data_IF_811913195872
#
_entry.id   IF_811913195872
#
_cell.length_a   1.000
_cell.length_b   1.000
_cell.length_c   1.000
_cell.angle_alpha   90.00
_cell.angle_beta   90.00
_cell.angle_gamma   90.00
#
_symmetry.space_group_name_H-M   'P 1'
#
loop_
_entity.id
_entity.type
_entity.pdbx_description
1 polymer ?
#
# COMPACT_ATOMS: atom_id res chain seq x y z
N UNK A 1 -11.71 -10.95 -28.88
CA UNK A 1 -12.94 -10.39 -27.54
C UNK A 1 -13.21 -10.65 -26.49
N UNK A 2 -12.65 -9.81 -25.54
CA UNK A 2 -12.93 -10.07 -23.83
C UNK A 2 -12.48 -8.50 -23.11
N UNK A 3 -11.26 -7.87 -24.05
CA UNK A 3 -10.72 -6.44 -23.34
C UNK A 3 -11.20 -5.73 -23.30
N UNK A 4 -12.72 -5.40 -24.83
CA UNK A 4 -13.14 -4.32 -24.74
C UNK A 4 -14.21 -3.84 -24.14
N UNK A 5 -14.99 -4.58 -22.93
CA UNK A 5 -16.21 -4.46 -21.92
C UNK A 5 -15.97 -4.54 -20.26
N UNK A 6 -14.82 -3.65 -20.45
CA UNK A 6 -14.68 -3.40 -18.81
C UNK A 6 -14.76 -1.32 -18.63
N UNK A 7 -15.70 -0.80 -19.22
CA UNK A 7 -15.31 0.39 -18.82
C UNK A 7 -16.78 1.14 -18.47
N UNK A 8 -16.45 0.44 -17.07
CA UNK A 8 -17.42 1.07 -16.51
C UNK A 8 -17.21 1.46 -14.29
N UNK A 9 -16.03 1.07 -14.34
CA UNK A 9 -15.69 1.86 -13.06
C UNK A 9 -14.30 1.72 -12.82
N UNK A 10 -13.48 2.35 -12.95
CA UNK A 10 -12.30 2.45 -12.05
C UNK A 10 -12.09 1.83 -10.45
N UNK A 11 -13.20 2.44 -9.92
CA UNK A 11 -13.66 1.80 -8.31
C UNK A 11 -13.62 0.49 -8.36
N UNK A 12 -14.81 -0.31 -9.35
CA UNK A 12 -14.65 -1.37 -8.89
C UNK A 12 -13.49 -2.42 -9.21
N UNK A 13 -12.53 -2.24 -10.04
CA UNK A 13 -11.51 -2.84 -9.87
C UNK A 13 -10.58 -2.15 -8.93
N UNK A 14 -10.44 -1.40 -8.24
CA UNK A 14 -9.81 -1.41 -6.95
C UNK A 14 -10.71 -2.00 -5.65
N UNK A 15 -12.05 -2.17 -5.89
CA UNK A 15 -12.46 -3.19 -4.94
C UNK A 15 -12.37 -4.36 -5.16
N UNK A 16 -12.06 -5.05 -6.39
CA UNK A 16 -11.52 -6.36 -6.68
C UNK A 16 -10.19 -6.57 -6.81
N UNK A 17 -9.16 -6.00 -6.77
CA UNK A 17 -7.79 -5.82 -6.36
C UNK A 17 -7.64 -6.13 -4.84
N UNK A 18 -8.75 -5.20 -3.85
CA UNK A 18 -8.47 -5.30 -2.92
C UNK A 18 -8.75 -6.57 -2.12
N UNK A 19 -9.97 -7.34 -3.01
CA UNK A 19 -10.62 -7.94 -1.97
C UNK A 19 -9.48 -9.76 -2.62
N UNK A 20 -9.12 -9.34 -3.55
CA UNK A 20 -7.81 -10.34 -4.25
C UNK A 20 -6.01 -10.37 -3.44
N UNK A 21 -5.75 -9.13 -2.72
CA UNK A 21 -5.25 -8.89 -1.50
C UNK A 21 -5.19 -9.85 -0.54
N UNK A 22 -6.86 -9.23 -0.03
CA UNK A 22 -7.20 -9.65 1.64
C UNK A 22 -7.14 -11.42 0.92
N UNK A 23 -7.44 -11.83 -0.17
CA UNK A 23 -7.61 -13.43 -0.51
C UNK A 23 -6.40 -13.79 -0.89
N UNK A 24 -5.24 -13.35 -1.51
CA UNK A 24 -4.13 -13.82 -0.98
C UNK A 24 -3.54 -13.55 0.49
N UNK A 25 -3.32 -13.23 0.79
CA UNK A 25 -2.93 -12.90 2.31
C UNK A 25 -4.14 -14.08 3.66
N UNK A 26 -4.83 -14.63 3.16
CA UNK A 26 -5.97 -15.68 3.81
C UNK A 26 -5.47 -17.01 3.26
N UNK A 27 -4.96 -17.29 2.09
CA UNK A 27 -4.17 -18.44 2.01
C UNK A 27 -2.68 -18.55 2.30
N UNK A 28 -2.91 -18.30 3.21
CA UNK A 28 -1.33 -18.57 4.07
C UNK A 28 -1.33 -20.24 3.99
N UNK A 29 -0.90 -21.08 3.42
CA UNK A 29 0.33 -22.21 3.67
C UNK A 29 1.15 -22.89 3.18
N UNK A 30 0.99 -22.90 1.43
CA UNK A 30 1.61 -23.65 0.35
C UNK A 30 2.53 -23.08 -0.44
N UNK A 31 1.88 -21.88 -0.76
CA UNK A 31 3.09 -21.10 -2.07
C UNK A 31 2.95 -20.38 -2.21
N UNK A 32 4.50 -19.62 -1.72
CA UNK A 32 5.33 -18.48 -2.09
C UNK A 32 5.25 -17.07 -3.36
N UNK A 33 5.45 -17.72 -4.25
CA UNK A 33 5.32 -18.13 -5.61
C UNK A 33 3.66 -17.12 -6.14
N UNK A 34 2.54 -18.24 -5.75
CA UNK A 34 1.43 -17.39 -5.78
C UNK A 34 1.30 -16.25 -5.52
N UNK A 35 1.53 -15.83 -4.02
CA UNK A 35 1.62 -14.58 -3.58
C UNK A 35 2.08 -13.22 -3.77
N UNK A 36 3.38 -13.97 -4.80
CA UNK A 36 4.30 -12.74 -5.22
C UNK A 36 3.76 -12.24 -6.50
N UNK A 37 3.36 -13.22 -7.45
CA UNK A 37 2.53 -12.97 -8.99
C UNK A 37 1.33 -12.10 -8.48
N UNK A 38 0.29 -12.45 -7.36
CA UNK A 38 -0.71 -11.69 -7.17
C UNK A 38 -0.55 -10.25 -6.74
N UNK A 39 0.58 -10.37 -5.88
CA UNK A 39 1.06 -8.61 -4.83
C UNK A 39 1.68 -8.25 -6.17
N UNK A 40 2.55 -8.79 -7.52
CA UNK A 40 2.99 -7.77 -8.25
C UNK A 40 1.38 -7.17 -9.35
N UNK A 41 0.71 -8.22 -9.59
CA UNK A 41 -0.48 -7.84 -10.57
C UNK A 41 -1.14 -6.56 -9.51
N UNK A 42 -1.36 -6.57 -8.77
CA UNK A 42 -2.38 -5.39 -7.61
C UNK A 42 -1.30 -4.57 -7.55
N UNK A 43 0.09 -4.85 -7.81
CA UNK A 43 0.79 -3.43 -7.66
C UNK A 43 0.58 -2.74 -9.33
N UNK A 44 1.08 -3.46 -9.68
CA UNK A 44 0.50 -2.91 -11.55
C UNK A 44 -0.57 -1.96 -11.48
N UNK A 45 -1.68 -2.89 -11.20
CA UNK A 45 -3.00 -1.81 -11.42
C UNK A 45 -3.15 -1.08 -10.37
N UNK A 46 -2.74 -0.78 -9.40
CA UNK A 46 -2.78 0.12 -8.04
C UNK A 46 -1.97 1.22 -8.63
N UNK A 47 -0.85 1.22 -9.36
CA UNK A 47 0.51 1.91 -9.78
C UNK A 47 -0.68 2.73 -10.74
N UNK A 48 -1.01 2.17 -12.13
CA UNK A 48 -2.00 2.79 -13.48
C UNK A 48 -2.90 3.57 -12.90
N UNK A 49 -3.47 2.87 -11.72
CA UNK A 49 -4.95 3.61 -11.08
C UNK A 49 -4.21 5.12 -10.55
N UNK A 50 -3.20 5.07 -9.48
CA UNK A 50 -2.76 5.70 -9.41
C UNK A 50 -2.48 7.74 -9.96
N UNK A 51 -1.71 6.84 -11.58
CA UNK A 51 -1.33 7.41 -12.46
C UNK A 51 -2.76 8.14 -12.95
N UNK A 52 -3.66 7.83 -13.09
CA UNK A 52 -5.32 8.24 -13.38
C UNK A 52 -6.00 9.17 -12.93
N UNK A 53 -5.82 8.58 -11.17
CA UNK A 53 -6.03 9.41 -10.48
C UNK A 53 -5.29 9.98 -8.93
N UNK A 54 -4.44 10.98 -8.76
CA UNK A 54 -3.61 10.82 -8.32
C UNK A 54 -4.10 11.98 -7.10
N UNK A 55 -5.02 12.08 -6.77
CA UNK A 55 -5.63 12.68 -5.69
C UNK A 55 -6.16 11.96 -4.48
N UNK A 56 -6.38 10.59 -5.18
CA UNK A 56 -7.01 9.61 -4.19
C UNK A 56 -6.30 8.99 -3.01
N UNK A 57 -6.13 9.50 -2.09
CA UNK A 57 -5.35 8.63 -0.96
C UNK A 57 -5.58 7.17 -0.63
N UNK A 58 -6.74 6.62 -1.23
CA UNK A 58 -6.95 5.01 -0.93
C UNK A 58 -5.96 4.51 -1.88
N UNK A 59 -5.93 4.60 -2.92
CA UNK A 59 -5.21 4.05 -3.62
C UNK A 59 -3.84 3.74 -3.18
N UNK A 60 -2.52 4.67 -2.36
CA UNK A 60 -1.68 5.21 -2.02
C UNK A 60 -1.62 4.07 -0.81
N UNK A 61 -2.59 3.88 0.26
CA UNK A 61 -2.65 3.39 1.32
C UNK A 61 -2.91 1.81 1.04
N UNK A 62 -3.82 1.44 0.04
CA UNK A 62 -3.27 0.04 -0.47
C UNK A 62 -2.12 -0.65 -1.16
N UNK A 63 -1.00 0.40 -1.99
CA UNK A 63 0.20 0.36 -2.06
C UNK A 63 1.40 0.33 -1.19
N UNK A 64 0.52 0.80 0.10
CA UNK A 64 1.74 1.35 1.01
C UNK A 64 1.78 -0.93 2.17
N UNK A 65 -0.03 -1.42 1.98
CA UNK A 65 -0.04 -2.31 2.44
C UNK A 65 0.87 -4.00 1.53
N UNK A 66 0.60 -3.18 0.56
CA UNK A 66 1.35 -4.60 -0.84
C UNK A 66 2.45 -4.15 -0.57
N UNK A 67 3.37 -2.96 0.02
CA UNK A 67 5.02 -2.83 0.66
C UNK A 67 5.24 -4.09 1.33
N UNK A 68 4.41 -4.23 2.51
CA UNK A 68 4.63 -5.07 3.44
C UNK A 68 4.73 -6.41 3.38
N UNK A 69 3.79 -7.29 2.22
CA UNK A 69 3.47 -8.82 1.94
C UNK A 69 4.46 -9.96 1.68
N UNK A 70 5.33 -9.34 0.70
CA UNK A 70 5.88 -10.51 0.40
C UNK A 70 7.49 -10.19 0.46
N UNK A 71 8.32 -8.77 0.16
CA UNK A 71 9.45 -8.35 0.77
C UNK A 71 9.10 -6.93 1.15
N UNK A 72 8.88 -6.76 2.59
CA UNK A 72 8.97 -6.32 3.20
C UNK A 72 9.70 -4.99 3.29
N UNK A 73 9.02 -3.38 2.85
CA UNK A 73 10.11 -2.65 2.54
C UNK A 73 9.61 -1.56 3.13
N UNK A 74 9.61 -1.09 4.46
CA UNK A 74 9.09 -0.12 5.18
C UNK A 74 9.82 1.10 4.42
N UNK A 75 10.58 1.43 3.87
CA UNK A 75 10.74 2.81 3.14
C UNK A 75 9.61 2.92 2.48
N UNK A 76 9.10 2.22 1.64
CA UNK A 76 8.24 2.01 0.44
C UNK A 76 6.87 2.03 1.20
N UNK A 77 6.70 1.14 2.11
CA UNK A 77 5.34 1.45 2.64
C UNK A 77 5.05 2.80 3.43
N UNK A 78 6.22 4.06 4.06
CA UNK A 78 6.36 5.25 5.29
C UNK A 78 6.00 5.98 3.87
N UNK A 79 6.80 5.78 2.43
CA UNK A 79 6.64 7.24 1.57
C UNK A 79 4.48 6.77 1.08
N UNK A 80 4.59 5.56 0.57
CA UNK A 80 3.08 5.35 0.41
C UNK A 80 1.85 5.89 1.42
N UNK A 81 2.51 5.77 2.67
CA UNK A 81 1.12 6.03 3.29
C UNK A 81 1.59 7.91 3.89
N UNK A 82 2.50 8.02 3.49
CA UNK A 82 2.84 9.44 3.98
C UNK A 82 1.45 10.37 2.85
N UNK A 83 2.26 9.62 1.69
CA UNK A 83 1.39 10.03 -0.29
C UNK A 83 -0.22 9.83 0.24
N UNK A 84 -0.84 9.16 1.33
CA UNK A 84 -1.87 9.13 1.34
C UNK A 84 -2.99 9.99 2.44
N UNK A 85 -1.48 9.93 2.93
CA UNK A 85 -2.68 11.67 4.17
C UNK A 85 -2.55 13.33 3.09
N UNK A 86 -1.40 13.01 2.49
CA UNK A 86 -1.29 14.33 1.57
C UNK A 86 -1.60 14.65 0.40
N UNK A 87 -2.22 13.71 -0.24
CA UNK A 87 -3.16 13.94 -1.39
C UNK A 87 -4.16 14.94 -1.15
N UNK A 88 -4.52 15.43 -2.27
CA UNK A 88 -6.32 16.64 -1.81
C UNK A 88 -7.38 15.84 -1.56
N UNK A 89 -7.29 14.61 -1.93
CA UNK A 89 -8.38 13.45 -0.87
C UNK A 89 -7.79 12.43 -0.29
N UNK A 90 -7.45 12.89 0.96
CA UNK A 90 -6.76 12.28 2.03
C UNK A 90 -7.56 10.92 2.73
N UNK A 91 -6.85 9.79 2.95
CA UNK A 91 -7.39 8.57 3.71
C UNK A 91 -6.59 8.87 5.04
N UNK A 92 -7.69 8.78 5.76
CA UNK A 92 -7.21 9.12 7.24
C UNK A 92 -6.76 7.86 8.07
N UNK A 93 -7.63 6.90 7.74
CA UNK A 93 -7.00 5.50 8.22
C UNK A 93 -5.46 4.90 8.03
N UNK A 94 -4.83 5.39 7.43
CA UNK A 94 -3.34 5.39 6.97
C UNK A 94 -2.16 5.89 8.14
N UNK A 95 -2.67 7.07 9.22
CA UNK A 95 -2.01 7.35 9.86
C UNK A 95 -2.32 6.48 11.28
N UNK A 96 -3.41 5.25 11.49
CA UNK A 96 -3.20 4.33 12.76
C UNK A 96 -2.36 2.98 11.67
N UNK A 97 -2.47 3.00 10.40
CA UNK A 97 -1.26 1.92 9.63
C UNK A 97 0.09 2.30 9.47
N UNK A 98 0.25 3.75 9.76
CA UNK A 98 1.71 4.07 9.40
C UNK A 98 2.43 3.70 11.04
N UNK A 99 1.61 4.12 11.72
CA UNK A 99 2.21 3.56 13.65
C UNK A 99 2.75 1.73 13.40
N UNK A 100 2.10 0.87 12.79
CA UNK A 100 2.84 -0.28 12.51
C UNK A 100 4.07 -0.33 11.45
N UNK A 101 4.03 0.43 11.01
CA UNK A 101 5.33 0.85 9.91
C UNK A 101 6.81 0.92 10.98
N UNK A 102 6.68 2.21 11.90
CA UNK A 102 7.32 2.38 12.44
C UNK A 102 7.66 1.22 13.64
N UNK A 103 6.64 0.69 14.13
CA UNK A 103 7.14 -0.42 14.43
C UNK A 103 7.74 -1.63 13.97
N UNK A 104 7.93 -2.11 12.53
CA UNK A 104 8.49 -2.53 12.22
C UNK A 104 10.16 -2.38 11.63
N UNK A 105 10.15 -1.10 11.73
CA UNK A 105 11.77 -0.57 11.49
C UNK A 105 12.71 -0.77 12.56
N UNK A 106 12.45 -1.94 13.55
CA UNK A 106 13.33 -2.41 14.51
C UNK A 106 14.47 -2.95 14.29
N UNK A 107 15.32 -3.09 13.00
CA UNK A 107 16.49 -3.18 12.44
C UNK A 107 17.23 -2.21 12.38
N UNK A 108 18.87 -2.74 12.70
CA UNK A 108 19.89 -1.57 12.09
C UNK A 108 20.09 -0.62 11.15
N UNK A 109 19.08 -0.95 9.91
CA UNK A 109 19.65 -0.49 9.12
C UNK A 109 19.75 1.24 8.54
N UNK A 110 20.13 2.02 7.94
CA UNK A 110 20.12 3.18 7.67
C UNK A 110 18.79 3.56 7.15
N UNK A 111 17.59 2.65 6.88
CA UNK A 111 16.75 3.36 6.52
C UNK A 111 15.75 3.17 7.70
N UNK A 112 16.31 2.68 8.74
CA UNK A 112 15.21 2.69 9.87
C UNK A 112 15.68 4.15 11.04
N UNK A 113 16.67 4.40 10.73
CA UNK A 113 16.75 5.55 11.17
C UNK A 113 16.31 6.58 10.53
N UNK A 114 16.07 7.10 9.70
CA UNK A 114 15.24 7.74 8.51
C UNK A 114 13.55 7.62 9.30
N UNK A 115 13.35 6.09 9.05
CA UNK A 115 11.83 6.03 9.35
C UNK A 115 11.46 6.23 10.72
N UNK A 116 12.42 6.26 12.11
CA UNK A 116 12.48 6.79 13.27
C UNK A 116 12.29 8.76 13.18
N UNK A 117 13.30 9.08 12.81
CA UNK A 117 13.06 10.43 12.36
C UNK A 117 11.87 10.73 12.18
N UNK A 118 11.56 10.52 11.25
CA UNK A 118 9.87 10.49 10.65
C UNK A 118 8.92 10.24 11.89
N UNK A 119 8.82 9.60 12.32
CA UNK A 119 8.02 8.86 13.36
C UNK A 119 7.87 10.17 14.59
N UNK A 120 9.61 10.58 14.82
CA UNK A 120 9.32 11.64 15.96
C UNK A 120 8.81 12.73 15.45
N UNK A 121 8.64 13.11 14.29
CA UNK A 121 7.99 14.19 13.62
C UNK A 121 6.62 14.23 13.45
N UNK A 122 5.99 12.72 13.45
CA UNK A 122 4.62 12.84 13.39
C UNK A 122 4.03 12.50 15.02
N UNK A 123 4.79 12.13 16.06
CA UNK A 123 4.25 11.89 17.17
C UNK A 123 4.12 13.57 18.20
N UNK A 124 4.80 14.02 17.62
CA UNK A 124 5.34 15.89 17.86
C UNK A 124 4.08 16.82 17.76
N UNK A 125 3.54 16.35 16.36
CA UNK A 125 2.01 17.40 15.73
C UNK A 125 0.71 17.17 16.45
N UNK A 126 0.66 15.99 17.41
CA UNK A 126 -0.46 16.09 18.25
C UNK A 126 -0.88 16.71 18.89
#
# INVERSE_FOLDING_TARGET
MLYETVPASEGTWIEYLRELVRFSMAIEEDDTIDHEIYTGVSRHWLCKASDRSPTTGTLYHHLAILGLSVRPSPLRSLYYYTKSLCVPIPFSSARESLTNVFNLALSKSPDDTFIRTDEILFSTQS
#
